data_IF_803458809304
#
_entry.id   IF_803458809304
#
_cell.length_a   1.000
_cell.length_b   1.000
_cell.length_c   1.000
_cell.angle_alpha   90.00
_cell.angle_beta   90.00
_cell.angle_gamma   90.00
#
_symmetry.space_group_name_H-M   'P 1'
#
loop_
_entity.id
_entity.type
_entity.pdbx_description
1 polymer ?
#
# COMPACT_ATOMS: atom_id res chain seq x y z
N UNK A 1 4.83 -15.02 -10.57
CA UNK A 1 4.02 -14.20 -11.49
C UNK A 1 3.98 -12.89 -10.64
N UNK A 2 4.64 -12.21 -11.71
CA UNK A 2 4.95 -10.40 -11.06
C UNK A 2 3.44 -9.80 -10.95
N UNK A 3 2.87 -9.38 -9.69
CA UNK A 3 1.65 -8.92 -9.87
C UNK A 3 1.93 -7.84 -9.17
N UNK A 4 2.17 -7.31 -8.18
CA UNK A 4 2.57 -6.36 -7.45
C UNK A 4 3.68 -5.56 -7.89
N UNK A 5 4.02 -5.12 -9.43
CA UNK A 5 4.44 -4.11 -10.37
C UNK A 5 4.59 -3.04 -10.07
N UNK A 6 4.88 -2.34 -9.86
CA UNK A 6 4.53 -0.59 -9.90
C UNK A 6 3.99 -0.08 -10.94
N UNK A 7 2.80 0.02 -11.11
CA UNK A 7 2.63 1.14 -12.04
C UNK A 7 3.16 2.38 -12.12
N UNK A 8 3.46 1.74 -13.55
CA UNK A 8 4.39 3.25 -14.49
C UNK A 8 3.07 3.53 -15.29
N UNK A 9 2.67 5.04 -15.16
CA UNK A 9 1.92 6.08 -16.05
C UNK A 9 2.29 5.96 -17.08
N UNK A 10 2.14 5.73 -18.16
CA UNK A 10 2.47 5.59 -19.88
C UNK A 10 1.51 6.87 -20.18
N UNK A 11 2.05 7.73 -20.67
CA UNK A 11 1.21 9.21 -21.93
C UNK A 11 0.40 9.96 -20.82
N UNK A 12 0.43 9.61 -19.25
CA UNK A 12 -0.50 10.74 -18.38
C UNK A 12 0.23 11.33 -17.85
N UNK A 13 0.06 12.86 -17.71
CA UNK A 13 0.44 14.12 -17.01
C UNK A 13 0.81 13.29 -15.41
N UNK A 14 1.62 13.48 -15.43
CA UNK A 14 2.54 13.45 -13.52
C UNK A 14 2.08 15.00 -12.60
N UNK A 15 1.91 14.80 -11.86
CA UNK A 15 2.04 16.68 -10.25
C UNK A 15 2.37 16.06 -9.89
N UNK A 16 3.81 16.83 -9.28
CA UNK A 16 4.55 16.77 -8.04
C UNK A 16 3.69 17.32 -7.01
N UNK A 17 3.51 16.97 -5.80
CA UNK A 17 2.63 18.13 -4.29
C UNK A 17 3.35 18.15 -3.81
N UNK A 18 3.68 19.20 -2.94
CA UNK A 18 4.27 19.64 -1.31
C UNK A 18 3.26 19.78 -0.29
N UNK A 19 3.20 19.00 -0.01
CA UNK A 19 2.03 18.73 0.95
C UNK A 19 2.59 18.82 2.80
N UNK A 20 1.88 19.93 3.42
CA UNK A 20 2.49 20.01 4.87
C UNK A 20 2.39 18.96 5.60
N UNK A 21 3.41 18.08 5.29
CA UNK A 21 2.71 16.82 6.38
C UNK A 21 4.42 16.60 6.82
N UNK A 22 4.93 15.77 7.99
CA UNK A 22 6.13 15.21 8.81
C UNK A 22 6.41 14.01 8.26
N UNK A 23 5.52 13.62 7.63
CA UNK A 23 5.58 12.09 7.40
C UNK A 23 4.48 11.26 6.24
N UNK A 24 5.22 10.60 5.36
CA UNK A 24 4.40 10.65 4.53
C UNK A 24 2.80 9.49 4.48
N UNK A 25 2.32 9.34 5.50
CA UNK A 25 1.40 8.56 6.11
C UNK A 25 0.13 9.22 6.63
N UNK A 26 0.63 10.76 6.52
CA UNK A 26 -0.32 11.62 6.91
C UNK A 26 -1.16 12.54 5.23
N UNK A 27 -0.18 11.76 4.70
CA UNK A 27 -1.33 12.25 2.82
C UNK A 27 -2.48 12.40 2.93
N UNK A 28 -2.70 11.14 3.51
CA UNK A 28 -4.57 10.47 3.28
C UNK A 28 -5.42 11.52 3.91
N UNK A 29 -4.58 12.55 4.93
CA UNK A 29 -5.82 13.75 5.34
C UNK A 29 -5.64 15.09 4.68
N UNK A 30 -5.13 14.69 3.45
CA UNK A 30 -5.25 15.75 2.30
C UNK A 30 -5.58 15.13 0.97
N UNK A 31 -5.32 13.95 0.55
CA UNK A 31 -5.76 13.37 -0.47
C UNK A 31 -7.07 12.54 0.08
N UNK A 32 -7.72 12.10 -0.53
CA UNK A 32 -8.59 10.88 -0.41
C UNK A 32 -8.00 9.72 -1.60
N UNK A 33 -8.14 8.91 -0.74
CA UNK A 33 -7.79 7.01 -1.55
C UNK A 33 -8.84 6.28 -1.28
N UNK A 34 -9.44 5.96 -2.28
CA UNK A 34 -10.73 5.08 -2.56
C UNK A 34 -11.10 3.93 -1.39
N UNK A 35 -9.46 2.86 -1.42
CA UNK A 35 -9.39 2.24 -0.35
C UNK A 35 -9.90 2.89 0.82
N UNK A 36 -10.05 3.77 1.21
CA UNK A 36 -10.10 4.60 2.57
C UNK A 36 -11.78 5.14 2.80
N UNK A 37 -12.95 4.60 1.87
CA UNK A 37 -14.26 5.09 1.35
C UNK A 37 -15.16 4.19 2.81
N UNK A 38 -14.68 3.31 3.01
CA UNK A 38 -15.37 1.88 3.92
C UNK A 38 -15.16 2.08 5.10
N UNK A 39 -13.31 2.60 5.35
CA UNK A 39 -12.59 2.51 6.85
C UNK A 39 -13.10 3.48 7.26
N UNK A 40 -12.73 4.72 6.64
CA UNK A 40 -12.31 5.99 7.01
C UNK A 40 -10.59 5.84 6.83
N UNK A 41 -10.61 7.76 6.29
CA UNK A 41 -9.18 8.24 5.95
C UNK A 41 -7.92 8.18 6.95
N UNK A 42 -8.77 8.63 8.87
CA UNK A 42 -8.24 7.98 10.24
C UNK A 42 -7.50 6.83 10.13
N UNK A 43 -8.53 5.66 9.75
CA UNK A 43 -8.24 4.40 10.27
C UNK A 43 -7.31 3.57 9.53
N UNK A 44 -6.87 4.14 7.58
CA UNK A 44 -6.18 3.91 7.00
C UNK A 44 -4.81 4.49 7.47
N UNK A 45 -4.46 6.03 7.90
CA UNK A 45 -3.49 6.53 7.97
C UNK A 45 -2.61 5.83 9.81
N UNK A 46 -4.20 6.15 10.24
CA UNK A 46 -3.09 4.50 11.73
C UNK A 46 -2.59 3.30 11.47
N UNK A 47 -3.09 2.64 10.16
CA UNK A 47 -2.06 1.34 9.43
C UNK A 47 -0.91 1.53 8.89
N UNK A 48 -1.40 2.95 8.20
CA UNK A 48 0.40 3.39 7.52
C UNK A 48 0.81 3.60 8.67
N UNK A 49 0.36 4.27 9.37
CA UNK A 49 1.90 4.93 10.94
C UNK A 49 2.33 3.65 11.37
N UNK A 50 1.38 2.48 11.93
CA UNK A 50 1.96 1.04 12.33
C UNK A 50 3.12 0.67 11.51
N UNK A 51 2.48 0.54 10.14
CA UNK A 51 3.44 -0.15 9.05
C UNK A 51 4.72 0.63 8.75
N UNK A 52 4.45 1.96 9.01
CA UNK A 52 5.65 2.54 8.87
C UNK A 52 6.43 2.71 9.97
N UNK A 53 6.22 2.54 11.25
CA UNK A 53 7.21 2.35 12.56
C UNK A 53 7.33 1.22 12.30
N UNK A 54 7.40 -0.05 11.84
CA UNK A 54 7.54 -1.79 12.13
C UNK A 54 8.22 -1.31 10.78
N UNK A 55 8.16 -1.68 9.30
CA UNK A 55 8.51 -1.66 8.06
C UNK A 55 9.21 -0.87 7.52
N UNK A 56 9.08 0.77 8.17
CA UNK A 56 9.62 2.35 7.32
C UNK A 56 9.82 2.34 6.39
N UNK A 57 8.16 2.24 6.34
CA UNK A 57 7.61 2.59 4.47
C UNK A 57 7.36 3.78 4.21
N UNK A 58 7.47 4.25 3.46
CA UNK A 58 7.26 5.74 2.35
C UNK A 58 5.94 5.82 1.69
N UNK A 59 5.06 6.67 1.45
CA UNK A 59 4.19 6.55 0.47
C UNK A 59 5.00 7.91 -0.42
N UNK A 60 4.83 7.18 -1.93
CA UNK A 60 5.54 7.79 -3.13
C UNK A 60 4.93 8.27 -3.99
N UNK A 61 3.57 7.29 -4.06
CA UNK A 61 2.47 7.75 -5.76
C UNK A 61 1.51 7.21 -4.86
N UNK A 62 0.39 8.05 -5.24
CA UNK A 62 -0.96 8.00 -5.12
C UNK A 62 -1.99 8.56 -6.39
N UNK A 63 -2.40 7.49 -6.71
CA UNK A 63 -3.11 7.72 -8.12
C UNK A 63 -5.27 7.84 -8.02
N UNK A 64 -5.65 7.38 -6.40
CA UNK A 64 -7.01 7.82 -6.23
C UNK A 64 -7.35 6.35 -5.89
N UNK A 65 -6.94 5.34 -6.30
CA UNK A 65 -7.47 4.00 -5.99
C UNK A 65 -6.17 3.46 -6.09
N UNK A 66 -4.64 3.55 -6.48
CA UNK A 66 -3.51 3.15 -6.08
C UNK A 66 -2.50 3.60 -5.13
N UNK A 67 -1.91 3.01 -4.35
CA UNK A 67 -1.11 3.42 -3.50
C UNK A 67 0.03 2.78 -3.94
N UNK A 68 1.69 3.45 -4.12
CA UNK A 68 2.76 2.97 -3.75
C UNK A 68 3.79 3.46 -2.92
N UNK A 69 4.28 2.43 -2.34
CA UNK A 69 4.76 2.48 -0.96
C UNK A 69 6.13 1.42 -1.21
N UNK A 70 7.25 2.42 -0.85
CA UNK A 70 8.96 1.64 -0.87
C UNK A 70 8.87 1.07 0.91
N UNK A 71 9.43 0.72 1.06
CA UNK A 71 10.17 -0.81 2.56
C UNK A 71 11.29 -0.97 2.18
N UNK A 72 12.02 -0.52 3.36
CA UNK A 72 13.17 -0.30 4.13
C UNK A 72 13.43 -1.73 5.22
N UNK A 73 12.33 -1.92 6.15
CA UNK A 73 13.06 -3.14 6.81
C UNK A 73 11.66 -3.98 6.54
N UNK A 74 11.54 -4.98 5.79
CA UNK A 74 10.99 -6.29 4.86
C UNK A 74 10.44 -7.05 6.34
N UNK A 75 9.49 -7.85 6.06
CA UNK A 75 9.24 -9.01 7.01
C UNK A 75 10.17 -9.74 7.73
N UNK A 76 10.45 -10.30 8.43
CA UNK A 76 11.71 -11.17 8.95
C UNK A 76 11.02 -12.58 9.22
N UNK A 77 9.65 -12.97 9.30
CA UNK A 77 9.29 -14.20 9.33
C UNK A 77 8.18 -14.32 8.78
N UNK A 78 7.83 -15.61 7.75
CA UNK A 78 6.97 -15.83 6.76
C UNK A 78 5.39 -15.48 7.57
N UNK A 79 5.54 -15.62 9.35
CA UNK A 79 3.90 -15.75 9.90
C UNK A 79 3.92 -13.99 9.94
N UNK A 80 4.85 -13.32 9.99
CA UNK A 80 4.85 -11.52 9.82
C UNK A 80 4.61 -11.31 8.28
N UNK A 81 5.09 -12.33 7.36
CA UNK A 81 4.87 -11.42 6.31
C UNK A 81 3.04 -12.26 5.90
N UNK A 82 2.74 -13.60 6.18
CA UNK A 82 1.03 -13.62 6.55
C UNK A 82 0.37 -12.66 7.50
N UNK A 83 0.86 -11.74 8.40
CA UNK A 83 -0.18 -11.29 8.70
C UNK A 83 -0.43 -10.09 8.08
N UNK A 84 1.12 -9.48 7.92
CA UNK A 84 0.87 -8.09 7.06
C UNK A 84 -0.09 -8.26 5.69
N UNK A 85 -0.03 -9.69 4.90
CA UNK A 85 -1.33 -9.65 4.06
C UNK A 85 -2.01 -9.85 4.14
N UNK A 86 -2.69 -10.58 5.40
CA UNK A 86 -4.26 -10.14 5.75
C UNK A 86 -3.95 -8.31 6.38
N UNK A 87 -3.66 -8.04 6.45
CA UNK A 87 -4.03 -6.75 7.20
C UNK A 87 -3.70 -5.77 5.66
N UNK A 88 -3.24 -6.26 4.56
CA UNK A 88 -3.54 -5.25 3.07
C UNK A 88 -4.55 -5.71 2.90
N UNK A 89 -5.19 -7.07 2.55
CA UNK A 89 -6.09 -7.69 2.27
C UNK A 89 -7.39 -7.13 2.79
N UNK A 90 -7.66 -6.85 4.06
CA UNK A 90 -8.62 -5.84 4.75
C UNK A 90 -8.98 -4.37 4.25
N UNK A 91 -7.59 -3.75 3.78
CA UNK A 91 -7.68 -2.67 3.44
C UNK A 91 -8.01 -2.29 1.86
N UNK A 92 -7.44 -3.38 1.01
CA UNK A 92 -7.46 -2.73 -0.31
C UNK A 92 -7.69 -4.31 -1.13
N UNK A 93 -8.70 -5.34 -0.62
CA UNK A 93 -8.88 -6.30 -1.45
C UNK A 93 -8.79 -6.55 -2.54
N UNK A 94 -9.06 -5.85 -3.45
CA UNK A 94 -8.99 -5.49 -4.96
C UNK A 94 -7.43 -5.86 -5.55
N UNK A 95 -5.83 -5.34 -4.46
CA UNK A 95 -4.55 -5.67 -4.99
C UNK A 95 -4.75 -7.40 -5.05
N UNK A 96 -5.07 -8.23 -4.38
CA UNK A 96 -5.06 -10.34 -4.69
C UNK A 96 -6.33 -10.44 -5.36
N UNK A 97 -7.29 -9.63 -5.40
CA UNK A 97 -8.66 -10.33 -6.21
C UNK A 97 -8.87 -10.19 -7.13
N UNK A 98 -8.68 -8.99 -7.95
CA UNK A 98 -8.57 -8.62 -9.15
C UNK A 98 -7.43 -9.62 -10.20
N UNK A 99 -6.52 -10.01 -9.72
CA UNK A 99 -5.38 -10.40 -10.38
C UNK A 99 -5.24 -11.87 -10.02
N UNK A 100 -6.20 -12.64 -9.34
CA UNK A 100 -6.70 -14.08 -8.99
C UNK A 100 -5.47 -14.45 -7.72
N UNK A 101 -5.00 -13.53 -6.55
CA UNK A 101 -3.65 -13.96 -5.92
C UNK A 101 -4.18 -14.79 -4.66
N UNK A 102 -3.54 -15.45 -4.24
CA UNK A 102 -3.82 -16.58 -2.83
C UNK A 102 -3.07 -15.52 -1.95
N UNK A 103 -3.49 -15.33 -0.42
CA UNK A 103 -3.99 -14.66 0.57
C UNK A 103 -1.83 -15.39 1.11
N UNK A 104 -1.47 -16.38 0.52
CA UNK A 104 0.06 -16.90 0.83
C UNK A 104 1.25 -16.51 -0.49
N UNK A 105 0.50 -16.45 -1.47
CA UNK A 105 1.60 -16.03 -2.70
C UNK A 105 1.79 -14.38 -2.50
N UNK A 106 0.59 -13.97 -1.80
CA UNK A 106 0.79 -12.11 -1.68
C UNK A 106 2.10 -11.98 -0.75
N UNK A 107 2.23 -12.63 0.74
CA UNK A 107 2.81 -12.89 2.10
C UNK A 107 3.92 -12.87 1.52
N UNK A 108 4.13 -14.03 0.20
CA UNK A 108 5.63 -14.71 -0.54
C UNK A 108 6.13 -13.20 -1.08
N UNK A 109 5.65 -12.67 -1.57
CA UNK A 109 5.76 -12.01 -2.41
C UNK A 109 6.08 -10.37 -1.52
N UNK A 110 5.34 -10.01 -0.08
CA UNK A 110 6.36 -9.24 0.85
C UNK A 110 7.39 -9.36 1.57
N UNK A 111 7.07 -10.81 1.72
CA UNK A 111 9.02 -11.01 2.04
C UNK A 111 9.49 -10.75 1.34
N UNK A 112 9.55 -10.30 0.26
CA UNK A 112 11.01 -10.72 -0.68
C UNK A 112 10.62 -9.26 -1.28
N UNK A 113 9.74 -8.23 -1.29
CA UNK A 113 9.77 -6.78 -2.15
C UNK A 113 10.27 -6.07 -0.87
N UNK A 114 11.08 -4.82 -1.39
CA UNK A 114 10.70 -3.23 -0.99
C UNK A 114 10.22 -2.46 -1.70
N UNK A 115 9.36 -3.06 -2.15
CA UNK A 115 8.04 -2.05 -2.55
C UNK A 115 6.67 -3.16 -2.42
N UNK A 116 5.65 -1.83 -2.30
CA UNK A 116 4.95 -2.71 -1.88
C UNK A 116 3.30 -1.84 -2.81
N UNK A 117 2.55 -2.35 -3.33
CA UNK A 117 1.59 -1.84 -4.41
C UNK A 117 0.19 -2.15 -3.58
N UNK A 118 -0.46 -1.25 -3.40
CA UNK A 118 -2.20 -1.45 -2.73
C UNK A 118 -3.16 -0.51 -3.90
N UNK A 119 -4.62 -1.76 -3.72
CA UNK A 119 -5.31 -1.24 -5.28
C UNK A 119 -6.40 -1.29 -4.54
N UNK A 120 -7.40 -0.41 -4.66
CA UNK A 120 -8.77 -0.57 -4.06
C UNK A 120 -9.66 0.47 -5.19
N UNK A 121 -10.54 -0.01 -6.02
CA UNK A 121 -11.69 0.40 -6.91
C UNK A 121 -12.58 -0.12 -6.76
N UNK A 122 -13.70 0.91 -7.05
CA UNK A 122 -15.28 0.89 -7.16
C UNK A 122 -15.70 -0.55 -8.13
#
# INVERSE_FOLDING_TARGET
>A
MIYLEWYEPIDQPLVLLLLPVQNSWEILAYLHWYGAESLGSDKVMAMLKYWHKKYQIELVCHYGTMLQLTVKNKPKTCQEALQLAIEQEIIAPCTTMLPGISLEDHACALFKSDTWFLHERP
#
